data_IF_295180220338
#
_entry.id   IF_295180220338
#
_cell.length_a   1.000
_cell.length_b   1.000
_cell.length_c   1.000
_cell.angle_alpha   90.00
_cell.angle_beta   90.00
_cell.angle_gamma   90.00
#
_symmetry.space_group_name_H-M   'P 1'
#
loop_
_entity.id
_entity.type
_entity.pdbx_description
1 polymer ?
#
# COMPACT_ATOMS: atom_id res chain seq x y z
N UNK A 1 -20.14 -23.31 77.57
CA UNK A 1 -19.95 -22.32 76.26
C UNK A 1 -18.71 -23.12 75.86
N UNK A 2 -19.35 -23.63 74.99
CA UNK A 2 -18.25 -24.70 74.03
C UNK A 2 -17.24 -23.99 73.07
N UNK A 3 -16.20 -23.89 73.19
CA UNK A 3 -15.26 -23.46 72.01
C UNK A 3 -14.89 -24.07 70.75
N UNK A 4 -15.92 -24.29 69.63
CA UNK A 4 -15.42 -25.13 68.80
C UNK A 4 -14.27 -24.17 67.92
N UNK A 5 -12.85 -24.86 67.57
CA UNK A 5 -11.79 -24.03 67.23
C UNK A 5 -11.89 -24.47 65.59
N UNK A 6 -12.35 -24.12 64.91
CA UNK A 6 -12.14 -23.98 63.56
C UNK A 6 -11.34 -23.68 62.80
N UNK A 7 -10.60 -24.80 61.86
CA UNK A 7 -9.40 -24.57 61.20
C UNK A 7 -9.67 -23.78 59.49
N UNK A 8 -9.60 -22.62 59.53
CA UNK A 8 -9.42 -22.08 58.03
C UNK A 8 -8.20 -21.99 57.25
N UNK A 9 -8.53 -22.54 56.27
CA UNK A 9 -7.28 -22.74 55.45
C UNK A 9 -7.89 -21.90 54.29
N UNK A 10 -6.58 -20.73 53.80
CA UNK A 10 -6.71 -19.39 52.71
C UNK A 10 -5.89 -20.29 51.59
N UNK A 11 -6.64 -20.30 50.70
CA UNK A 11 -5.94 -20.76 49.47
C UNK A 11 -5.60 -19.30 48.50
N UNK A 12 -4.57 -18.53 47.89
CA UNK A 12 -4.59 -17.38 46.82
C UNK A 12 -3.60 -17.95 46.06
N UNK A 13 -4.05 -17.53 44.94
CA UNK A 13 -3.18 -18.27 43.54
C UNK A 13 -3.29 -16.80 42.98
N UNK A 14 -2.13 -16.39 42.52
CA UNK A 14 -1.17 -15.24 41.71
C UNK A 14 -1.32 -15.39 40.25
N UNK A 15 -2.70 -15.52 39.49
CA UNK A 15 -2.47 -15.61 37.93
C UNK A 15 -1.53 -14.54 37.17
N UNK A 16 -0.19 -14.39 37.25
CA UNK A 16 0.24 -13.22 36.46
C UNK A 16 0.18 -13.62 35.18
N UNK A 17 -0.52 -12.46 33.96
CA UNK A 17 -1.01 -12.92 32.95
C UNK A 17 0.20 -11.86 32.27
N UNK A 18 1.44 -12.25 32.10
CA UNK A 18 2.73 -11.55 31.69
C UNK A 18 2.40 -11.71 29.96
N UNK A 19 2.45 -10.50 29.39
CA UNK A 19 2.95 -10.46 28.08
C UNK A 19 1.50 -10.56 26.82
N UNK A 20 0.29 -10.35 27.53
CA UNK A 20 -0.97 -9.69 27.07
C UNK A 20 -1.06 -8.65 26.00
N UNK A 21 -0.06 -8.26 25.18
CA UNK A 21 0.16 -7.09 24.12
C UNK A 21 -0.51 -7.83 23.03
N UNK A 22 -1.17 -7.45 22.40
CA UNK A 22 -2.01 -7.07 21.55
C UNK A 22 -1.36 -6.50 19.98
N UNK A 23 -0.33 -7.21 19.54
CA UNK A 23 0.56 -6.08 18.28
C UNK A 23 0.05 -6.45 17.54
N UNK A 24 -0.85 -4.82 16.88
CA UNK A 24 -1.33 -4.49 15.39
C UNK A 24 -0.21 -4.49 14.75
N UNK A 25 -0.19 -5.69 13.37
CA UNK A 25 0.21 -5.34 12.21
C UNK A 25 0.21 -3.66 11.58
N UNK A 26 1.37 -3.52 10.83
CA UNK A 26 1.54 -2.46 10.14
C UNK A 26 0.91 -2.56 8.77
N UNK A 27 0.26 -1.75 8.19
CA UNK A 27 0.36 -1.78 6.55
C UNK A 27 1.16 -0.27 6.37
N UNK A 28 2.41 -0.59 5.13
CA UNK A 28 3.28 0.48 4.49
C UNK A 28 2.94 0.36 3.51
N UNK A 29 2.43 0.93 2.71
CA UNK A 29 2.88 1.02 1.10
C UNK A 29 3.93 2.23 0.32
N UNK A 30 5.27 1.64 0.01
CA UNK A 30 6.20 2.07 -0.91
C UNK A 30 6.14 1.67 -1.80
N UNK A 31 6.30 3.76 -2.92
CA UNK A 31 6.70 3.31 -4.26
C UNK A 31 8.05 3.92 -4.70
N UNK A 32 8.65 3.48 -4.88
CA UNK A 32 10.24 3.85 -5.06
C UNK A 32 11.21 4.72 -4.13
N UNK A 33 10.47 3.84 -3.05
CA UNK A 33 11.03 4.36 -1.82
C UNK A 33 10.41 5.91 -1.07
N UNK A 34 8.95 5.90 -1.49
CA UNK A 34 8.33 7.31 -0.76
C UNK A 34 6.74 6.59 -0.20
N UNK A 35 6.31 7.14 1.00
CA UNK A 35 4.99 6.69 1.13
C UNK A 35 4.06 7.18 0.81
N UNK A 36 4.03 8.18 0.60
CA UNK A 36 3.51 9.70 0.32
C UNK A 36 3.91 10.14 -1.30
N UNK A 37 3.08 9.35 -1.94
CA UNK A 37 3.41 8.83 -3.54
C UNK A 37 2.32 9.51 -4.42
N UNK A 38 2.16 10.96 -4.87
CA UNK A 38 1.72 11.62 -6.12
C UNK A 38 2.73 12.33 -7.18
N UNK A 39 2.86 11.09 -8.04
CA UNK A 39 3.53 12.11 -9.17
C UNK A 39 3.02 11.81 -10.78
N UNK A 40 2.95 13.06 -11.43
CA UNK A 40 2.87 13.03 -12.87
C UNK A 40 3.36 11.98 -13.91
N UNK A 41 3.05 11.62 -14.58
CA UNK A 41 4.12 11.32 -16.00
C UNK A 41 3.97 11.51 -17.06
N UNK A 42 4.56 11.74 -18.10
CA UNK A 42 4.77 12.59 -19.08
C UNK A 42 5.25 11.35 -20.51
N UNK A 43 4.65 10.84 -20.99
CA UNK A 43 5.31 10.23 -22.45
C UNK A 43 5.59 11.53 -23.42
N UNK A 44 6.56 12.01 -23.92
CA UNK A 44 6.69 13.01 -24.89
C UNK A 44 7.37 12.30 -25.90
N UNK A 45 7.07 13.16 -27.22
CA UNK A 45 7.70 12.59 -28.69
C UNK A 45 7.21 11.46 -28.85
N UNK A 46 6.47 10.77 -28.77
CA UNK A 46 5.76 9.62 -28.99
C UNK A 46 5.36 9.60 -30.33
N UNK A 47 6.21 8.64 -31.40
CA UNK A 47 5.75 8.06 -32.27
C UNK A 47 4.66 7.01 -33.05
N UNK A 48 3.96 7.68 -34.12
CA UNK A 48 3.45 5.91 -34.33
C UNK A 48 3.87 5.20 -34.17
N UNK A 49 3.46 3.75 -33.50
CA UNK A 49 3.53 2.49 -33.59
C UNK A 49 4.89 2.71 -32.50
N UNK A 50 5.20 3.50 -31.85
CA UNK A 50 6.17 3.81 -31.05
C UNK A 50 5.55 3.20 -29.57
N UNK A 51 6.42 1.79 -28.59
CA UNK A 51 5.88 2.21 -27.19
C UNK A 51 6.42 2.89 -26.57
N UNK A 52 6.34 2.93 -25.39
CA UNK A 52 7.02 3.35 -24.13
C UNK A 52 6.62 2.89 -23.12
N UNK A 53 7.71 2.74 -21.99
CA UNK A 53 6.87 2.32 -20.52
C UNK A 53 7.07 3.23 -19.36
N UNK A 54 6.03 3.39 -18.42
CA UNK A 54 6.58 3.67 -16.78
C UNK A 54 6.29 2.86 -16.12
N UNK A 55 7.53 2.62 -15.53
CA UNK A 55 7.89 1.42 -14.28
C UNK A 55 7.67 1.69 -12.82
N UNK A 56 7.23 1.04 -11.84
CA UNK A 56 6.73 1.18 -10.95
C UNK A 56 7.23 0.27 -9.66
N UNK A 57 7.96 0.20 -8.81
CA UNK A 57 8.42 -0.60 -7.89
C UNK A 57 7.71 -0.32 -6.48
N UNK A 58 6.77 -0.98 -6.12
CA UNK A 58 6.26 -1.02 -4.96
C UNK A 58 6.24 -1.99 -4.48
N UNK A 59 6.47 -1.83 -2.74
CA UNK A 59 7.48 -2.42 -1.81
C UNK A 59 6.24 -2.09 -0.88
N UNK A 60 5.76 -3.80 0.27
CA UNK A 60 4.98 -3.29 1.19
C UNK A 60 5.83 -3.75 2.53
N UNK A 61 6.19 -2.59 3.23
CA UNK A 61 7.07 -2.33 4.11
C UNK A 61 6.64 -2.75 5.44
N UNK A 62 5.55 -2.75 5.46
CA UNK A 62 4.71 -2.98 6.72
C UNK A 62 4.70 -4.91 7.09
N UNK A 63 3.93 -5.07 8.25
CA UNK A 63 3.99 -7.04 8.38
C UNK A 63 2.65 -7.67 8.15
N UNK A 64 1.72 -6.60 7.67
CA UNK A 64 0.15 -7.50 7.38
C UNK A 64 0.75 -7.64 5.49
N UNK A 65 -0.18 -8.32 4.81
CA UNK A 65 -0.06 -8.69 3.79
C UNK A 65 -1.41 -8.17 3.25
N UNK A 66 -1.04 -7.13 2.12
CA UNK A 66 -1.70 -6.13 1.25
C UNK A 66 -2.02 -6.51 -0.31
N UNK A 67 -3.50 -6.03 -0.54
CA UNK A 67 -3.81 -6.22 -1.92
C UNK A 67 -3.91 -4.59 -2.58
N UNK A 68 -2.85 -4.56 -3.86
CA UNK A 68 -2.49 -3.20 -4.47
C UNK A 68 -3.48 -3.13 -5.30
N UNK A 69 -3.93 -2.01 -5.06
CA UNK A 69 -4.49 -1.57 -6.62
C UNK A 69 -4.19 0.08 -6.87
N UNK A 70 -4.20 -0.13 -8.47
CA UNK A 70 -3.66 1.30 -9.13
C UNK A 70 -5.01 1.63 -9.97
N UNK A 71 -4.71 2.68 -9.64
CA UNK A 71 -5.91 3.95 -10.32
C UNK A 71 -5.11 4.63 -11.33
N UNK A 72 -5.31 4.63 -12.54
CA UNK A 72 -4.98 6.02 -13.50
C UNK A 72 -6.20 6.82 -13.53
N UNK A 73 -5.52 8.35 -13.72
CA UNK A 73 -6.73 9.85 -13.80
C UNK A 73 -6.40 10.54 -14.92
N UNK A 74 -7.13 11.32 -15.45
CA UNK A 74 -6.38 12.42 -16.03
C UNK A 74 -5.22 12.09 -17.18
N UNK A 75 -5.49 11.34 -18.00
CA UNK A 75 -5.14 10.85 -19.31
C UNK A 75 -5.29 12.02 -20.16
N UNK A 76 -4.31 13.13 -20.47
CA UNK A 76 -4.48 13.85 -21.84
C UNK A 76 -3.86 13.32 -22.88
N UNK A 77 -4.12 13.44 -24.22
CA UNK A 77 -3.17 12.99 -25.33
C UNK A 77 -3.34 14.10 -26.20
N UNK A 78 -2.16 15.19 -26.53
CA UNK A 78 -2.59 16.09 -27.65
C UNK A 78 -1.62 15.38 -28.43
N UNK A 79 -2.29 15.63 -29.60
CA UNK A 79 -1.66 15.52 -31.01
C UNK A 79 -0.99 16.67 -31.37
N UNK A 80 -0.05 16.52 -32.08
CA UNK A 80 1.15 17.21 -32.95
C UNK A 80 0.46 18.02 -34.19
N UNK A 81 0.75 19.05 -35.20
CA UNK A 81 0.37 18.96 -36.62
C UNK A 81 1.03 17.81 -36.89
N UNK A 82 -0.03 17.24 -37.95
CA UNK A 82 -0.06 16.07 -38.85
C UNK A 82 1.02 16.75 -40.05
N UNK A 83 2.23 15.72 -40.05
CA UNK A 83 3.23 16.10 -40.53
C UNK A 83 2.77 16.11 -42.19
N UNK A 84 3.46 16.76 -43.33
CA UNK A 84 2.89 17.07 -44.52
C UNK A 84 2.73 16.28 -45.62
N UNK A 85 3.62 14.97 -45.49
CA UNK A 85 3.32 13.56 -45.45
C UNK A 85 2.22 12.64 -45.60
N UNK A 86 1.92 12.84 -44.25
CA UNK A 86 0.34 12.28 -44.11
C UNK A 86 -0.87 12.69 -44.97
N UNK A 87 -0.71 14.31 -45.12
CA UNK A 87 -1.63 15.25 -45.75
C UNK A 87 -2.44 14.59 -47.27
N UNK A 88 -1.07 14.49 -47.76
CA UNK A 88 -0.93 13.80 -49.23
C UNK A 88 -1.77 12.49 -49.81
N UNK A 89 -2.20 11.52 -48.86
CA UNK A 89 -2.86 10.43 -49.18
C UNK A 89 -4.43 10.19 -48.43
N UNK A 90 -4.63 11.19 -48.25
CA UNK A 90 -6.08 11.77 -48.04
C UNK A 90 -7.08 11.82 -48.90
N UNK A 91 -6.58 11.82 -50.66
CA UNK A 91 -6.96 12.05 -51.71
C UNK A 91 -7.63 10.98 -52.51
#
# INVERSE_FOLDING_TARGET
MECDVYTRSYFTDTETSGNNTFETGTINIDIDGNYDWQKAYELKDMKPSQTDYIRFVINNTGTNPVNVIKKLININTTDGAIPEAECLEGL
#
